data_IF_355161997082
#
_entry.id   IF_355161997082
#
_cell.length_a   1.000
_cell.length_b   1.000
_cell.length_c   1.000
_cell.angle_alpha   90.00
_cell.angle_beta   90.00
_cell.angle_gamma   90.00
#
_symmetry.space_group_name_H-M   'P 1'
#
loop_
_entity.id
_entity.type
_entity.pdbx_description
1 polymer ?
#
# COMPACT_ATOMS: atom_id res chain seq x y z
N UNK A 1 -4.50 21.56 -27.87
CA UNK A 1 -3.19 22.13 -27.02
C UNK A 1 -4.40 22.93 -26.29
N UNK A 2 -4.62 22.48 -24.66
CA UNK A 2 -5.25 23.35 -23.68
C UNK A 2 -4.24 23.63 -22.81
N UNK A 3 -3.61 24.71 -22.24
CA UNK A 3 -2.70 24.82 -21.66
C UNK A 3 -3.89 25.50 -19.90
N UNK A 4 -3.14 24.25 -19.27
CA UNK A 4 -4.03 24.55 -17.53
C UNK A 4 -3.81 25.98 -17.22
N UNK A 5 -4.81 26.54 -16.74
CA UNK A 5 -4.29 28.01 -16.32
C UNK A 5 -4.01 27.39 -14.85
N UNK A 6 -3.08 27.97 -14.43
CA UNK A 6 -2.70 28.02 -12.96
C UNK A 6 -3.38 28.86 -12.26
N UNK A 7 -4.51 28.45 -11.55
CA UNK A 7 -5.50 29.17 -10.64
C UNK A 7 -4.44 30.19 -9.33
N UNK A 8 -4.34 31.12 -9.58
CA UNK A 8 -3.89 32.09 -8.52
C UNK A 8 -3.96 31.62 -7.12
N UNK A 9 -5.17 30.93 -6.53
CA UNK A 9 -5.28 30.90 -5.10
C UNK A 9 -5.05 29.29 -5.07
N UNK A 10 -4.13 29.06 -5.84
CA UNK A 10 -3.54 27.17 -5.16
C UNK A 10 -2.84 27.75 -3.93
N UNK A 11 -3.10 27.29 -2.70
CA UNK A 11 -2.10 27.41 -1.49
C UNK A 11 -1.32 26.89 -1.86
N UNK A 12 -0.04 27.89 -1.81
CA UNK A 12 1.53 27.26 -2.61
C UNK A 12 1.62 25.96 -1.17
N UNK A 13 1.79 24.42 -1.46
CA UNK A 13 1.47 23.23 -1.09
C UNK A 13 2.09 23.39 -0.09
N UNK A 14 2.51 23.02 1.15
CA UNK A 14 3.11 22.79 2.10
C UNK A 14 3.94 21.74 2.04
N UNK A 15 5.33 22.07 1.55
CA UNK A 15 6.00 21.55 1.50
C UNK A 15 6.84 20.52 3.19
N UNK A 16 6.72 19.48 2.68
CA UNK A 16 6.94 18.57 3.94
C UNK A 16 8.53 18.84 4.57
N UNK A 17 8.31 19.13 5.46
CA UNK A 17 9.55 18.93 6.41
C UNK A 17 10.78 17.39 6.01
N UNK A 18 12.14 17.70 5.93
CA UNK A 18 12.23 16.34 5.73
C UNK A 18 11.91 15.67 6.88
N UNK A 19 11.59 15.72 8.09
CA UNK A 19 11.49 15.23 9.38
C UNK A 19 9.99 14.29 9.36
N UNK A 20 9.28 15.23 8.41
CA UNK A 20 7.55 15.17 7.90
C UNK A 20 7.58 13.67 7.19
N UNK A 21 8.32 14.16 5.93
CA UNK A 21 9.00 13.12 4.95
C UNK A 21 9.11 11.73 5.73
N UNK A 22 10.27 11.69 6.43
CA UNK A 22 10.49 10.38 6.98
C UNK A 22 9.80 9.82 8.20
N UNK A 23 8.91 10.13 8.53
CA UNK A 23 7.40 9.76 9.83
C UNK A 23 6.92 9.43 8.90
N UNK A 24 6.00 9.74 7.57
CA UNK A 24 5.56 9.37 6.57
C UNK A 24 6.19 7.60 5.67
N UNK A 25 7.27 8.16 5.66
CA UNK A 25 8.03 7.06 5.11
C UNK A 25 7.93 5.88 6.32
N UNK A 26 8.70 5.93 7.62
CA UNK A 26 8.35 4.72 7.99
C UNK A 26 7.25 4.41 8.98
N UNK A 27 5.70 5.03 8.49
CA UNK A 27 4.80 4.32 8.67
C UNK A 27 4.12 3.49 7.22
N UNK A 28 4.57 4.07 5.97
CA UNK A 28 4.33 3.06 5.27
C UNK A 28 5.04 1.87 5.00
N UNK A 29 6.18 1.78 5.75
CA UNK A 29 7.39 0.55 5.92
C UNK A 29 6.47 -0.46 6.48
N UNK A 30 6.12 0.21 7.88
CA UNK A 30 5.68 -0.72 9.45
C UNK A 30 3.94 -1.51 8.05
N UNK A 31 3.06 -0.75 7.08
CA UNK A 31 2.33 -1.14 7.02
C UNK A 31 2.46 -1.88 5.65
N UNK A 32 3.49 -2.18 4.77
CA UNK A 32 4.03 -2.75 3.63
C UNK A 32 4.50 -4.15 4.53
N UNK A 33 5.72 -4.20 5.47
CA UNK A 33 5.67 -5.26 5.93
C UNK A 33 4.68 -6.01 6.78
N UNK A 34 3.62 -5.30 7.69
CA UNK A 34 2.34 -5.97 7.97
C UNK A 34 1.29 -6.74 6.98
N UNK A 35 1.47 -6.27 5.80
CA UNK A 35 0.40 -6.93 4.81
C UNK A 35 1.53 -7.90 3.95
N UNK A 36 2.63 -7.72 4.17
CA UNK A 36 3.75 -8.79 3.54
C UNK A 36 3.41 -10.25 4.46
N UNK A 37 3.63 -9.91 5.62
CA UNK A 37 3.40 -11.12 6.74
C UNK A 37 2.23 -11.20 6.58
N UNK A 38 1.02 -10.98 6.48
CA UNK A 38 -0.25 -11.41 6.26
C UNK A 38 -0.59 -12.26 4.87
N UNK A 39 0.15 -11.67 3.71
CA UNK A 39 0.12 -12.66 2.41
C UNK A 39 1.19 -14.29 2.80
N UNK A 40 2.11 -13.57 3.29
CA UNK A 40 2.97 -15.31 3.48
C UNK A 40 2.00 -16.18 4.25
N UNK A 41 1.90 -15.65 5.38
CA UNK A 41 1.02 -16.67 6.53
C UNK A 41 -0.15 -17.02 5.66
N UNK A 42 -0.96 -16.29 4.84
CA UNK A 42 -1.78 -17.37 3.66
C UNK A 42 -1.59 -18.04 3.02
N UNK A 43 -0.29 -17.73 2.49
CA UNK A 43 0.32 -18.28 0.99
C UNK A 43 0.44 -19.98 1.67
N UNK A 44 1.40 -19.70 3.40
CA UNK A 44 2.01 -20.87 3.75
C UNK A 44 0.93 -22.11 4.11
N UNK A 45 -0.19 -21.39 5.15
CA UNK A 45 -1.64 -21.67 5.12
C UNK A 45 -2.18 -22.99 3.67
N UNK A 46 -2.15 -22.23 2.53
CA UNK A 46 -2.59 -22.62 0.91
C UNK A 46 -1.68 -24.09 1.07
N UNK A 47 -0.19 -23.99 1.03
CA UNK A 47 0.63 -24.61 0.60
C UNK A 47 0.47 -25.88 1.43
N UNK A 48 0.08 -25.50 2.42
CA UNK A 48 -0.44 -26.90 3.42
C UNK A 48 -1.34 -27.83 3.42
N UNK A 49 -1.96 -27.11 3.60
CA UNK A 49 -4.23 -27.60 2.96
C UNK A 49 -4.14 -27.74 2.01
N UNK A 50 -3.40 -27.49 0.78
CA UNK A 50 -3.93 -27.66 -0.05
C UNK A 50 -4.90 -26.52 -0.95
N UNK A 51 -5.66 -26.15 -2.14
CA UNK A 51 -6.71 -25.53 -2.59
C UNK A 51 -7.80 -26.22 -2.61
N UNK A 52 -8.49 -25.36 -1.24
CA UNK A 52 -10.19 -25.75 -1.19
C UNK A 52 -10.77 -26.11 -2.78
N UNK A 53 -10.42 -25.42 -3.94
CA UNK A 53 -11.14 -25.43 -4.72
C UNK A 53 -11.08 -27.04 -5.74
N UNK A 54 -10.10 -27.81 -5.02
CA UNK A 54 -9.76 -29.20 -5.70
C UNK A 54 -10.67 -29.76 -4.99
N UNK A 55 -11.03 -30.28 -4.01
CA UNK A 55 -12.15 -31.13 -3.00
C UNK A 55 -13.52 -30.88 -3.17
N UNK A 56 -13.79 -30.43 -4.71
CA UNK A 56 -15.24 -30.19 -4.73
C UNK A 56 -15.90 -31.42 -5.22
N UNK A 57 -16.72 -32.04 -4.57
CA UNK A 57 -17.78 -32.69 -4.53
C UNK A 57 -18.37 -32.78 -5.85
N UNK A 58 -18.72 -33.28 -7.05
CA UNK A 58 -19.78 -32.76 -7.80
C UNK A 58 -20.78 -34.14 -7.55
#
# INVERSE_FOLDING_TARGET
MATAMADPNEPEGIVLTEAQLRSRRRRSIAIALALGVLVVLFFAVTMVKGPIVLKRPI
#
